data_IF_357113557451
#
_entry.id   IF_357113557451
#
_cell.length_a   1.000
_cell.length_b   1.000
_cell.length_c   1.000
_cell.angle_alpha   90.00
_cell.angle_beta   90.00
_cell.angle_gamma   90.00
#
_symmetry.space_group_name_H-M   'P 1'
#
loop_
_entity.id
_entity.type
_entity.pdbx_description
1 polymer ?
#
# COMPACT_ATOMS: atom_id res chain seq x y z
N UNK A 1 -11.49 -50.43 46.24
CA UNK A 1 -11.64 -48.85 46.76
C UNK A 1 -10.35 -48.17 47.36
N UNK A 2 -9.11 -49.02 48.13
CA UNK A 2 -7.63 -47.92 48.21
C UNK A 2 -7.15 -47.66 46.97
N UNK A 3 -7.00 -48.94 45.95
CA UNK A 3 -6.40 -49.30 44.51
C UNK A 3 -7.09 -47.99 43.44
N UNK A 4 -8.52 -48.51 43.71
CA UNK A 4 -9.67 -47.48 42.80
C UNK A 4 -8.66 -46.10 43.01
N UNK A 5 -9.18 -45.88 44.13
CA UNK A 5 -8.67 -43.90 44.70
C UNK A 5 -7.61 -43.79 44.25
N UNK A 6 -6.38 -44.88 44.62
CA UNK A 6 -4.96 -44.52 43.95
C UNK A 6 -4.87 -44.04 42.47
N UNK A 7 -5.87 -45.39 41.67
CA UNK A 7 -5.40 -45.31 39.97
C UNK A 7 -6.04 -44.03 40.02
N UNK A 8 -7.21 -43.66 40.31
CA UNK A 8 -7.76 -42.29 40.35
C UNK A 8 -7.00 -40.62 40.56
N UNK A 9 -6.37 -40.72 41.66
CA UNK A 9 -5.07 -39.51 41.68
C UNK A 9 -4.03 -39.74 40.76
N UNK A 10 -3.50 -41.05 40.09
CA UNK A 10 -2.87 -40.97 38.95
C UNK A 10 -3.12 -40.67 37.96
N UNK A 11 -4.36 -40.41 38.03
CA UNK A 11 -5.49 -40.13 36.82
C UNK A 11 -4.65 -38.22 36.78
N UNK A 12 -5.66 -37.98 37.77
CA UNK A 12 -5.39 -36.65 38.24
C UNK A 12 -4.24 -35.78 37.82
N UNK A 13 -3.30 -36.95 38.86
CA UNK A 13 -1.93 -35.90 38.46
C UNK A 13 -0.96 -36.20 37.41
N UNK A 14 -1.73 -36.87 35.95
CA UNK A 14 -0.78 -37.24 34.76
C UNK A 14 -2.05 -35.71 34.15
N UNK A 15 -3.01 -35.61 34.38
CA UNK A 15 -3.76 -34.58 33.45
C UNK A 15 -3.61 -33.38 34.36
N UNK A 16 -2.73 -33.03 35.20
CA UNK A 16 -2.15 -32.07 35.94
C UNK A 16 -1.28 -31.46 35.41
N UNK A 17 -0.09 -32.58 34.89
CA UNK A 17 0.96 -32.27 34.30
C UNK A 17 1.01 -31.82 32.79
N UNK A 18 -0.29 -32.88 32.22
CA UNK A 18 -0.62 -32.12 30.78
C UNK A 18 -1.28 -30.75 30.64
N UNK A 19 -2.05 -30.42 31.98
CA UNK A 19 -2.72 -28.96 31.98
C UNK A 19 -1.30 -28.03 32.26
N UNK A 20 -0.03 -28.49 32.87
CA UNK A 20 0.94 -27.61 32.95
C UNK A 20 1.84 -27.41 31.77
N UNK A 21 2.43 -28.44 31.03
CA UNK A 21 2.66 -28.56 29.64
C UNK A 21 1.23 -27.78 28.41
N UNK A 22 0.04 -27.47 28.48
CA UNK A 22 -0.81 -26.70 28.12
C UNK A 22 -0.47 -26.02 28.48
N UNK A 23 -0.43 -25.45 29.72
CA UNK A 23 0.21 -23.72 29.87
C UNK A 23 1.07 -22.92 29.50
N UNK A 24 2.59 -23.92 29.65
CA UNK A 24 3.78 -23.33 28.98
C UNK A 24 3.88 -23.34 27.68
N UNK A 25 2.99 -24.12 26.52
CA UNK A 25 2.58 -23.91 25.16
C UNK A 25 1.83 -22.77 25.34
N UNK A 26 1.02 -22.46 25.90
CA UNK A 26 -0.03 -20.89 25.95
C UNK A 26 0.61 -20.02 26.02
N UNK A 27 1.60 -20.06 26.64
CA UNK A 27 2.64 -18.66 27.78
C UNK A 27 3.30 -18.31 26.02
N UNK A 28 4.05 -19.31 25.30
CA UNK A 28 5.03 -19.37 24.42
C UNK A 28 4.08 -18.61 23.35
N UNK A 29 2.74 -18.93 22.74
CA UNK A 29 2.35 -18.96 22.01
C UNK A 29 1.56 -17.59 21.79
N UNK A 30 1.34 -17.22 23.07
CA UNK A 30 0.77 -15.87 23.53
C UNK A 30 2.12 -14.25 23.52
N UNK A 31 2.83 -14.75 23.30
CA UNK A 31 4.26 -14.04 23.27
C UNK A 31 4.57 -13.57 21.87
N UNK A 32 4.72 -14.82 21.27
CA UNK A 32 4.87 -14.92 19.74
C UNK A 32 4.00 -14.25 19.04
N UNK A 33 2.06 -14.20 19.88
CA UNK A 33 1.40 -13.30 18.96
C UNK A 33 1.46 -11.79 19.34
N UNK A 34 1.84 -11.77 20.60
CA UNK A 34 2.64 -10.39 20.89
C UNK A 34 3.58 -10.07 19.98
N UNK A 35 4.34 -10.29 19.81
CA UNK A 35 5.87 -9.51 19.18
C UNK A 35 5.33 -9.22 17.53
N UNK A 36 4.41 -10.47 16.99
CA UNK A 36 4.05 -10.43 15.64
C UNK A 36 3.11 -9.20 15.20
N UNK A 37 2.22 -9.16 16.52
CA UNK A 37 1.19 -7.80 16.48
C UNK A 37 1.85 -6.71 16.60
N UNK A 38 3.12 -6.38 17.43
CA UNK A 38 4.06 -5.28 17.38
C UNK A 38 4.69 -4.93 15.84
N UNK A 39 5.07 -6.18 15.33
CA UNK A 39 5.92 -5.79 14.00
C UNK A 39 4.91 -5.55 13.02
N UNK A 40 3.52 -6.27 13.43
CA UNK A 40 2.76 -5.35 12.35
C UNK A 40 2.29 -4.15 13.06
N UNK A 41 2.01 -3.41 13.64
CA UNK A 41 1.91 -2.29 14.10
C UNK A 41 2.75 -1.59 13.62
N UNK A 42 4.17 -1.59 13.28
CA UNK A 42 5.20 -0.91 13.45
C UNK A 42 5.26 -1.25 12.17
N UNK A 43 5.25 -1.83 11.07
CA UNK A 43 4.32 -1.91 9.21
C UNK A 43 3.61 -1.05 9.01
N UNK A 44 2.80 -1.53 9.38
CA UNK A 44 1.10 -0.46 9.38
C UNK A 44 1.62 1.15 9.66
N UNK A 45 2.17 1.75 10.53
CA UNK A 45 2.83 2.92 11.08
C UNK A 45 3.83 3.06 9.73
N UNK A 46 4.91 2.37 9.71
CA UNK A 46 5.43 3.05 8.59
C UNK A 46 4.74 3.37 6.91
N UNK A 47 4.33 2.02 6.68
CA UNK A 47 2.94 2.46 5.46
C UNK A 47 2.45 3.74 5.73
N UNK A 48 2.10 3.76 6.82
CA UNK A 48 1.14 5.24 7.03
C UNK A 48 1.78 6.27 6.60
N UNK A 49 3.48 6.30 6.69
CA UNK A 49 3.98 7.58 6.78
C UNK A 49 4.33 7.47 5.29
N UNK A 50 4.88 6.36 4.69
CA UNK A 50 5.31 6.08 3.24
C UNK A 50 3.49 6.63 2.20
N UNK A 51 2.69 6.53 2.97
CA UNK A 51 0.77 6.79 2.43
C UNK A 51 1.07 8.33 2.52
N UNK A 52 1.46 9.04 3.67
CA UNK A 52 1.88 10.42 3.30
C UNK A 52 2.83 11.25 2.51
N UNK A 53 3.40 10.59 2.53
CA UNK A 53 4.57 10.82 1.35
C UNK A 53 3.79 10.87 -0.13
N UNK A 54 3.25 10.17 -0.66
CA UNK A 54 2.70 9.57 -1.66
C UNK A 54 1.50 10.65 -2.25
N UNK A 55 0.54 11.27 -0.91
CA UNK A 55 -0.14 12.37 -1.30
C UNK A 55 -0.25 13.54 -1.67
N UNK A 56 1.18 13.74 -0.62
CA UNK A 56 2.08 14.66 -1.03
C UNK A 56 2.37 14.76 -2.73
N UNK A 57 2.90 13.70 -2.73
CA UNK A 57 3.98 13.63 -4.39
C UNK A 57 2.18 13.55 -5.25
N UNK A 58 0.73 13.04 -5.09
CA UNK A 58 -0.21 13.30 -5.96
C UNK A 58 -0.52 14.84 -6.05
N UNK A 59 -0.28 15.65 -5.15
CA UNK A 59 -0.56 17.41 -4.89
C UNK A 59 0.28 17.75 -6.16
N UNK A 60 1.89 17.42 -6.05
CA UNK A 60 2.36 17.79 -6.94
C UNK A 60 2.69 17.80 -7.78
N UNK A 61 1.87 16.29 -8.46
CA UNK A 61 1.58 15.99 -9.79
C UNK A 61 0.60 16.46 -10.53
N UNK A 62 -0.69 16.71 -9.63
CA UNK A 62 -2.02 17.75 -9.80
C UNK A 62 -1.29 19.20 -10.57
N UNK A 63 -0.53 19.44 -9.70
CA UNK A 63 0.11 21.19 -10.21
C UNK A 63 0.63 20.83 -11.48
N UNK A 64 1.63 20.15 -11.46
CA UNK A 64 2.61 19.83 -12.67
C UNK A 64 1.73 19.70 -14.25
N UNK A 65 0.85 19.01 -13.99
CA UNK A 65 -0.42 18.58 -15.06
C UNK A 65 -0.85 20.08 -15.46
N UNK A 66 -1.73 20.66 -14.27
CA UNK A 66 -2.11 21.87 -14.48
C UNK A 66 -1.28 23.27 -14.82
N UNK A 67 0.55 23.20 -14.97
CA UNK A 67 1.18 23.99 -15.49
C UNK A 67 1.54 23.61 -16.64
N UNK A 68 1.73 22.58 -16.91
CA UNK A 68 1.57 22.22 -18.34
C UNK A 68 0.83 21.97 -19.10
N UNK A 69 -0.97 21.82 -19.42
CA UNK A 69 -1.42 22.22 -19.58
C UNK A 69 -1.55 24.29 -20.15
N UNK A 70 -1.45 25.13 -19.13
CA UNK A 70 -1.14 26.30 -19.09
C UNK A 70 -0.23 26.03 -20.22
N UNK A 71 1.19 25.92 -20.13
CA UNK A 71 1.86 26.33 -20.91
C UNK A 71 1.72 25.68 -22.20
N UNK A 72 1.08 24.64 -22.23
CA UNK A 72 0.52 24.31 -23.45
C UNK A 72 -0.46 24.91 -24.58
N UNK A 73 -1.14 25.66 -23.55
CA UNK A 73 -2.19 26.83 -24.35
C UNK A 73 -1.33 27.98 -24.47
N UNK A 74 -0.56 28.41 -24.29
CA UNK A 74 0.15 29.34 -23.81
C UNK A 74 1.19 29.53 -25.64
N UNK A 75 1.76 28.13 -25.46
CA UNK A 75 2.65 27.89 -26.70
C UNK A 75 1.47 27.20 -27.98
N UNK A 76 0.21 26.81 -27.82
CA UNK A 76 -0.64 27.24 -28.99
C UNK A 76 -1.01 29.04 -29.10
N UNK A 77 -1.26 29.22 -28.18
CA UNK A 77 -1.60 31.21 -28.87
C UNK A 77 -0.76 31.79 -29.55
N UNK A 78 0.85 31.98 -29.09
CA UNK A 78 1.66 32.21 -29.58
C UNK A 78 2.16 31.43 -31.14
N UNK A 79 1.90 30.38 -31.12
CA UNK A 79 2.02 29.66 -32.49
C UNK A 79 0.66 30.30 -33.57
N UNK A 80 -0.22 30.29 -32.85
CA UNK A 80 -1.89 30.96 -33.80
C UNK A 80 -1.46 32.40 -34.02
N UNK A 81 -0.74 33.52 -33.22
CA UNK A 81 0.02 34.83 -33.63
C UNK A 81 1.19 34.62 -35.06
N UNK A 82 2.18 33.61 -34.43
CA UNK A 82 3.34 33.44 -35.64
C UNK A 82 2.50 33.06 -37.16
N UNK A 83 1.69 32.39 -37.03
CA UNK A 83 0.65 31.53 -38.48
C UNK A 83 0.29 33.40 -38.81
N UNK A 84 -0.54 33.91 -38.38
CA UNK A 84 -0.98 35.21 -38.42
C UNK A 84 -0.22 36.25 -39.37
N UNK A 85 1.32 36.22 -38.47
CA UNK A 85 2.96 36.37 -39.57
C UNK A 85 2.93 36.79 -40.77
N UNK A 86 3.03 35.34 -40.52
CA UNK A 86 3.37 34.56 -42.19
C UNK A 86 2.22 34.40 -42.97
N UNK A 87 1.45 34.39 -42.80
CA UNK A 87 -0.13 35.12 -43.84
C UNK A 87 0.00 36.04 -44.42
N UNK A 88 0.60 37.36 -43.40
CA UNK A 88 0.74 38.11 -43.89
C UNK A 88 1.89 38.39 -44.58
N UNK A 89 3.42 37.67 -43.95
CA UNK A 89 4.43 37.71 -45.22
C UNK A 89 4.00 37.21 -46.25
N UNK A 90 3.00 36.29 -46.63
CA UNK A 90 2.84 35.60 -48.21
C UNK A 90 2.32 36.53 -49.19
N UNK A 91 0.98 37.09 -48.32
CA UNK A 91 0.50 38.05 -49.07
C UNK A 91 1.39 39.49 -49.33
N UNK A 92 2.12 39.77 -48.73
CA UNK A 92 3.15 40.87 -49.02
C UNK A 92 4.30 39.97 -50.34
N UNK A 93 4.58 39.08 -50.19
CA UNK A 93 5.82 38.27 -51.31
C UNK A 93 4.54 38.33 -52.37
N UNK A 94 3.23 37.82 -52.05
CA UNK A 94 2.51 37.23 -53.48
C UNK A 94 2.22 39.16 -54.38
N UNK A 95 1.72 39.90 -53.35
CA UNK A 95 1.99 41.10 -53.47
C UNK A 95 2.97 41.76 -54.43
N UNK A 96 4.51 41.43 -53.90
CA UNK A 96 5.83 41.79 -54.81
C UNK A 96 6.02 41.37 -55.73
N UNK A 97 5.37 39.69 -55.93
CA UNK A 97 5.74 39.13 -57.08
C UNK A 97 4.80 39.52 -58.20
N UNK A 98 3.49 39.97 -57.82
CA UNK A 98 2.95 40.52 -58.73
C UNK A 98 3.05 42.37 -59.43
N UNK A 99 3.81 43.05 -58.05
CA UNK A 99 4.54 43.95 -58.66
C UNK A 99 5.38 44.31 -59.49
N UNK A 100 6.69 43.00 -59.19
CA UNK A 100 7.42 42.57 -60.13
C UNK A 100 7.30 42.49 -61.41
N UNK A 101 6.56 41.40 -61.61
CA UNK A 101 5.49 41.13 -62.92
C UNK A 101 5.06 42.10 -63.94
N UNK A 102 4.66 42.95 -63.32
CA UNK A 102 4.01 44.78 -64.04
C UNK A 102 5.06 45.27 -64.22
N UNK A 103 5.97 45.17 -63.34
CA UNK A 103 7.64 46.42 -63.80
C UNK A 103 8.09 45.09 -64.96
N UNK A 104 8.04 43.79 -65.01
CA UNK A 104 9.17 43.41 -66.11
C UNK A 104 8.30 43.54 -67.42
N UNK A 105 6.89 43.82 -67.44
CA UNK A 105 6.19 43.89 -68.53
C UNK A 105 6.46 45.67 -69.46
N UNK A 106 6.35 46.22 -67.81
CA UNK A 106 6.55 47.91 -68.62
C UNK A 106 8.07 48.15 -69.32
N UNK A 107 8.96 47.10 -68.48
CA UNK A 107 10.44 47.53 -68.97
C UNK A 107 10.55 46.66 -70.56
N UNK A 108 9.81 45.78 -70.44
CA UNK A 108 9.64 45.17 -71.83
C UNK A 108 9.19 46.03 -72.70
N UNK A 109 7.85 46.99 -72.28
CA UNK A 109 7.58 47.97 -73.12
C UNK A 109 8.39 49.17 -73.75
N UNK A 110 8.99 49.53 -72.57
CA UNK A 110 10.03 50.51 -72.94
C UNK A 110 11.39 50.26 -73.73
N UNK A 111 11.43 49.06 -74.45
CA UNK A 111 12.31 48.31 -75.40
C UNK A 111 13.51 48.62 -74.63
N UNK A 112 15.14 49.03 -75.58
CA UNK A 112 16.33 49.11 -75.23
C UNK A 112 16.49 50.16 -73.94
N UNK A 113 15.87 50.98 -73.53
CA UNK A 113 15.60 51.90 -72.32
C UNK A 113 14.99 51.08 -71.00
N UNK A 114 14.49 50.02 -71.18
CA UNK A 114 14.24 49.36 -70.23
C UNK A 114 14.80 47.76 -69.92
N UNK A 115 15.79 47.48 -70.52
CA UNK A 115 16.50 46.18 -70.21
C UNK A 115 17.29 46.42 -68.83
N UNK A 116 17.63 47.68 -68.19
CA UNK A 116 17.86 47.22 -67.05
C UNK A 116 17.38 47.29 -65.82
N UNK A 117 16.08 47.88 -65.97
CA UNK A 117 14.88 47.18 -65.26
C UNK A 117 14.20 45.90 -65.59
N UNK A 118 14.36 45.48 -66.45
CA UNK A 118 13.53 44.45 -66.58
C UNK A 118 14.60 43.26 -66.09
N UNK A 119 15.82 43.31 -66.20
CA UNK A 119 16.70 42.09 -64.98
C UNK A 119 16.37 42.59 -63.33
N UNK A 120 15.92 43.91 -62.64
CA UNK A 120 15.88 44.09 -61.37
C UNK A 120 14.60 43.31 -61.56
N UNK A 121 13.52 43.98 -61.97
CA UNK A 121 12.11 43.13 -61.91
C UNK A 121 12.05 41.60 -62.15
N UNK A 122 12.89 40.68 -62.95
CA UNK A 122 13.21 39.85 -62.74
C UNK A 122 13.91 38.99 -61.22
N UNK A 123 14.55 39.87 -61.02
CA UNK A 123 15.40 39.74 -60.08
C UNK A 123 14.16 39.53 -58.27
N UNK A 124 13.39 40.71 -58.04
CA UNK A 124 12.35 41.12 -57.73
C UNK A 124 11.20 39.93 -57.87
N UNK A 125 11.16 39.40 -59.07
CA UNK A 125 10.19 38.14 -58.98
C UNK A 125 10.73 37.31 -58.54
N UNK A 126 11.68 36.62 -58.43
CA UNK A 126 12.26 35.37 -58.38
C UNK A 126 12.38 35.80 -56.51
N UNK A 127 13.12 36.46 -55.98
CA UNK A 127 12.92 36.80 -54.48
C UNK A 127 11.74 36.55 -53.51
N UNK A 128 10.56 37.31 -54.48
CA UNK A 128 9.37 36.96 -53.48
C UNK A 128 8.89 35.67 -53.68
N UNK A 129 8.65 35.28 -55.19
CA UNK A 129 8.43 33.31 -55.18
C UNK A 129 9.47 32.46 -54.13
N UNK A 130 10.53 32.88 -54.02
CA UNK A 130 10.90 32.23 -52.78
C UNK A 130 10.92 32.56 -51.62
N UNK A 131 10.76 33.88 -51.29
CA UNK A 131 9.91 34.28 -49.73
C UNK A 131 8.23 33.35 -49.60
N UNK A 132 7.45 33.41 -50.55
CA UNK A 132 6.56 32.79 -50.72
C UNK A 132 6.78 31.05 -50.39
N UNK A 133 7.77 30.45 -50.91
CA UNK A 133 7.96 28.90 -50.72
C UNK A 133 8.60 29.09 -49.74
N UNK A 134 9.38 29.69 -48.72
CA UNK A 134 9.95 29.72 -47.17
C UNK A 134 8.73 30.13 -46.46
N UNK A 135 7.48 31.05 -47.08
CA UNK A 135 6.35 30.70 -46.00
C UNK A 135 5.89 30.03 -45.57
N UNK A 136 5.80 29.42 -46.55
CA UNK A 136 4.39 28.09 -47.48
C UNK A 136 5.57 27.08 -46.23
N UNK A 137 6.95 26.74 -46.39
CA UNK A 137 7.31 26.08 -45.26
C UNK A 137 7.27 26.00 -43.54
N UNK A 138 7.38 27.56 -43.51
CA UNK A 138 7.04 27.75 -41.57
C UNK A 138 5.59 27.88 -42.22
N UNK A 139 4.47 27.90 -42.54
CA UNK A 139 3.26 27.30 -42.10
C UNK A 139 2.89 26.07 -42.12
N UNK A 140 3.25 25.14 -42.79
CA UNK A 140 3.44 23.74 -42.44
C UNK A 140 4.45 23.36 -40.56
N UNK A 141 5.26 24.03 -40.09
CA UNK A 141 5.78 23.70 -39.47
C UNK A 141 5.26 24.70 -38.26
N UNK A 142 4.54 25.50 -38.19
CA UNK A 142 3.64 25.94 -37.43
C UNK A 142 2.39 25.19 -37.11
N UNK A 143 1.78 24.50 -38.04
CA UNK A 143 0.81 23.66 -38.11
C UNK A 143 0.71 22.42 -37.22
N UNK A 144 2.32 22.09 -37.44
CA UNK A 144 2.78 21.04 -36.58
C UNK A 144 3.08 21.02 -35.18
N UNK A 145 3.55 22.39 -35.26
CA UNK A 145 3.71 22.48 -33.65
C UNK A 145 1.89 22.45 -32.59
N UNK A 146 1.14 23.42 -33.30
CA UNK A 146 -0.13 23.37 -33.08
C UNK A 146 -0.80 22.29 -32.26
N UNK A 147 -0.45 21.24 -33.89
CA UNK A 147 -1.11 19.78 -33.53
C UNK A 147 -0.08 19.41 -32.16
N UNK A 148 0.57 19.36 -32.10
CA UNK A 148 2.06 18.35 -30.78
C UNK A 148 1.48 19.32 -29.91
N UNK A 149 1.23 20.61 -29.57
CA UNK A 149 0.69 20.99 -28.05
C UNK A 149 -0.76 20.87 -28.20
N UNK A 150 -1.77 20.62 -29.30
CA UNK A 150 -3.13 20.02 -28.81
C UNK A 150 -2.85 18.85 -28.18
N UNK A 151 -2.10 17.34 -28.61
CA UNK A 151 -2.06 16.31 -28.77
C UNK A 151 -1.35 16.07 -26.95
N UNK A 152 -0.11 17.09 -26.45
CA UNK A 152 -0.06 17.31 -25.33
C UNK A 152 -0.50 17.54 -23.79
N UNK A 153 -1.93 18.42 -24.26
CA UNK A 153 -3.15 19.16 -24.06
C UNK A 153 -4.16 17.95 -23.52
N UNK A 154 -3.96 17.19 -24.51
CA UNK A 154 -5.21 16.28 -24.16
C UNK A 154 -4.45 15.31 -23.28
N UNK A 155 -3.08 14.31 -23.87
CA UNK A 155 -2.80 14.06 -22.80
C UNK A 155 -2.24 14.29 -21.27
N UNK A 156 -2.08 15.61 -20.80
CA UNK A 156 -2.01 16.19 -19.84
C UNK A 156 -3.14 16.29 -18.87
N UNK A 157 -5.16 16.55 -19.73
CA UNK A 157 -5.76 16.26 -19.03
C UNK A 157 -6.24 14.74 -18.91
N UNK A 158 -5.68 13.48 -19.54
CA UNK A 158 -6.00 12.55 -19.39
C UNK A 158 -5.26 12.24 -17.97
N UNK A 159 -3.81 12.75 -17.58
CA UNK A 159 -2.81 12.53 -16.48
C UNK A 159 -3.74 13.56 -15.03
N UNK A 160 -4.15 14.42 -15.39
CA UNK A 160 -5.00 14.93 -14.40
C UNK A 160 -6.10 14.15 -13.64
N UNK A 161 -6.67 13.49 -14.65
CA UNK A 161 -7.65 12.20 -14.63
C UNK A 161 -7.22 11.30 -13.57
N UNK A 162 -6.13 10.48 -13.87
CA UNK A 162 -5.51 9.72 -13.35
C UNK A 162 -4.43 9.82 -11.76
N UNK A 163 -4.81 11.10 -11.79
CA UNK A 163 -3.62 11.57 -10.96
C UNK A 163 -5.07 11.62 -9.22
N UNK A 164 -6.28 12.15 -9.71
CA UNK A 164 -7.38 12.24 -9.18
C UNK A 164 -8.22 10.76 -8.89
N UNK A 165 -7.60 10.15 -9.78
CA UNK A 165 -8.46 8.23 -9.33
C UNK A 165 -7.30 7.89 -8.48
N UNK A 166 -5.92 8.20 -9.11
CA UNK A 166 -4.84 7.46 -7.93
C UNK A 166 -4.88 8.27 -6.78
N UNK A 167 -5.31 9.41 -6.36
CA UNK A 167 -5.55 10.07 -4.97
C UNK A 167 -6.76 9.71 -4.03
N UNK A 168 -7.89 8.67 -4.70
CA UNK A 168 -8.75 7.99 -4.05
C UNK A 168 -8.35 7.01 -3.71
N UNK A 169 -8.05 5.83 -4.85
CA UNK A 169 -6.78 5.21 -4.31
C UNK A 169 -5.90 4.77 -3.17
N UNK A 170 -5.19 5.47 -3.09
CA UNK A 170 -4.37 5.93 -1.72
C UNK A 170 -5.32 6.62 -0.34
N UNK A 171 -6.58 7.35 -0.60
CA UNK A 171 -7.06 7.72 0.54
C UNK A 171 -7.60 6.36 0.87
N UNK A 172 -8.24 5.53 0.21
CA UNK A 172 -8.68 4.13 0.36
C UNK A 172 -7.87 2.84 1.33
N UNK A 173 -6.63 3.17 0.71
CA UNK A 173 -5.40 2.47 0.96
C UNK A 173 -5.13 3.13 2.74
N UNK A 174 -5.25 4.08 2.92
CA UNK A 174 -5.40 4.92 3.93
C UNK A 174 -6.36 4.45 5.28
N UNK A 175 -7.22 4.56 4.61
CA UNK A 175 -8.25 3.74 5.70
C UNK A 175 -8.17 2.31 5.44
N UNK A 176 -7.67 1.31 4.81
CA UNK A 176 -7.38 0.36 5.23
C UNK A 176 -6.76 0.32 6.11
N UNK A 177 -5.22 0.75 6.09
CA UNK A 177 -4.06 0.81 7.13
C UNK A 177 -4.78 1.02 8.82
N UNK A 178 -5.58 2.17 8.77
CA UNK A 178 -6.16 2.47 9.95
C UNK A 178 -6.70 1.21 10.70
N UNK A 179 -7.62 0.66 10.15
CA UNK A 179 -8.58 -0.59 10.43
C UNK A 179 -7.74 -1.61 10.51
N UNK A 180 -6.23 -2.08 10.11
CA UNK A 180 -5.44 -2.49 10.50
C UNK A 180 -4.94 -2.34 11.70
N UNK A 181 -4.42 -1.16 12.35
CA UNK A 181 -4.06 -0.89 13.55
C UNK A 181 -5.18 -0.84 14.26
N UNK A 182 -6.18 -0.55 14.47
CA UNK A 182 -7.15 -0.86 15.21
C UNK A 182 -7.83 -2.38 15.47
N UNK A 183 -7.17 -3.24 14.66
CA UNK A 183 -7.61 -4.57 14.94
C UNK A 183 -6.24 -5.29 15.38
N UNK A 184 -5.09 -4.46 15.14
CA UNK A 184 -4.23 -5.12 16.18
C UNK A 184 -3.89 -4.52 17.91
N UNK A 185 -4.50 -3.42 17.52
CA UNK A 185 -4.91 -2.80 18.75
C UNK A 185 -5.64 -3.77 19.77
N UNK A 186 -6.69 -4.32 18.87
CA UNK A 186 -7.96 -4.91 19.76
C UNK A 186 -6.80 -6.47 20.19
N UNK A 187 -6.18 -7.12 19.07
CA UNK A 187 -5.53 -8.67 19.61
C UNK A 187 -4.46 -8.05 20.45
N UNK A 188 -4.20 -7.25 20.92
CA UNK A 188 -2.97 -6.86 22.08
C UNK A 188 -3.72 -6.45 23.24
N UNK A 189 -5.07 -6.28 23.31
CA UNK A 189 -5.75 -6.42 24.62
C UNK A 189 -6.18 -8.12 24.51
N UNK A 190 -6.90 -8.81 23.47
CA UNK A 190 -7.06 -9.97 24.11
C UNK A 190 -5.38 -10.90 24.16
N UNK A 191 -4.53 -10.59 23.98
CA UNK A 191 -2.77 -11.20 24.19
C UNK A 191 -3.07 -10.78 25.73
N UNK A 192 -3.12 -9.48 26.60
CA UNK A 192 -3.20 -9.47 27.94
C UNK A 192 -4.10 -10.21 28.21
N UNK A 193 -5.54 -10.62 27.88
CA UNK A 193 -6.31 -11.16 29.09
C UNK A 193 -5.81 -12.59 28.36
N UNK A 194 -5.49 -13.07 27.65
CA UNK A 194 -4.78 -14.44 27.60
C UNK A 194 -4.02 -14.44 28.30
N UNK A 195 -3.08 -14.00 28.31
CA UNK A 195 -2.15 -14.26 29.79
C UNK A 195 -2.43 -14.51 30.77
N UNK A 196 -3.49 -13.30 30.93
CA UNK A 196 -3.85 -12.99 32.55
C UNK A 196 -4.72 -14.79 33.15
N UNK A 197 -5.22 -15.17 31.72
CA UNK A 197 -6.09 -16.47 32.01
C UNK A 197 -5.23 -17.48 31.85
N UNK A 198 -4.24 -17.73 31.48
CA UNK A 198 -2.83 -18.52 31.36
C UNK A 198 -2.24 -18.88 32.78
N UNK A 199 -1.79 -17.66 33.27
CA UNK A 199 -1.24 -17.44 34.77
C UNK A 199 -2.13 -18.01 36.02
N UNK A 200 -3.61 -18.13 35.44
CA UNK A 200 -4.76 -18.45 36.59
C UNK A 200 -4.88 -19.60 36.31
N UNK A 201 -5.14 -20.18 35.63
CA UNK A 201 -4.54 -21.61 35.21
C UNK A 201 -3.51 -22.19 35.44
N UNK A 202 -2.41 -21.61 35.53
CA UNK A 202 -0.96 -22.20 35.88
C UNK A 202 -1.03 -22.14 37.42
N UNK A 203 -1.57 -21.46 38.19
CA UNK A 203 -2.11 -21.51 39.38
C UNK A 203 -3.11 -22.13 39.97
N UNK A 204 -3.68 -22.94 39.53
CA UNK A 204 -4.84 -23.72 39.77
C UNK A 204 -4.39 -25.13 39.73
N UNK A 205 -3.53 -25.49 38.39
CA UNK A 205 -2.76 -26.77 38.32
C UNK A 205 -2.02 -26.95 39.10
N UNK A 206 -1.21 -26.04 39.97
CA UNK A 206 0.07 -25.78 40.51
C UNK A 206 -0.93 -26.43 42.33
N UNK A 207 -1.79 -25.56 42.60
CA UNK A 207 -2.89 -26.08 43.39
C UNK A 207 -3.22 -27.30 43.44
N UNK A 208 -3.90 -28.01 42.55
CA UNK A 208 -4.27 -29.32 42.20
C UNK A 208 -3.52 -30.22 42.09
N UNK A 209 -1.79 -29.64 41.40
CA UNK A 209 -0.78 -31.24 41.92
C UNK A 209 -0.60 -31.14 43.67
N UNK A 210 -0.76 -30.12 44.37
CA UNK A 210 -0.70 -30.17 45.74
C UNK A 210 -1.66 -30.68 46.51
N UNK A 211 -2.67 -30.72 46.41
CA UNK A 211 -4.40 -31.55 46.66
C UNK A 211 -3.79 -32.93 46.56
N UNK A 212 -3.44 -33.09 45.11
CA UNK A 212 -3.52 -34.59 44.97
C UNK A 212 -2.43 -35.22 45.56
N UNK A 213 -0.95 -34.87 45.57
CA UNK A 213 0.03 -35.10 46.29
C UNK A 213 -0.69 -35.47 48.38
N UNK A 214 -1.45 -34.50 48.75
CA UNK A 214 -2.16 -34.51 50.19
C UNK A 214 -3.08 -35.81 50.21
N UNK A 215 -3.52 -35.76 48.85
CA UNK A 215 -4.58 -37.13 48.51
C UNK A 215 -4.03 -38.56 48.49
N UNK A 216 -2.48 -38.53 47.89
CA UNK A 216 -1.76 -40.01 47.77
C UNK A 216 -1.35 -40.07 49.39
N UNK A 217 -0.95 -39.04 49.99
CA UNK A 217 -0.32 -39.78 51.47
C UNK A 217 -1.49 -39.75 52.47
N UNK A 218 -2.95 -38.96 52.34
CA UNK A 218 -3.58 -39.66 53.11
C UNK A 218 -4.38 -40.90 52.50
N UNK A 219 -3.85 -41.35 51.17
CA UNK A 219 -4.59 -42.56 51.38
C UNK A 219 -3.56 -43.52 51.44
N UNK A 220 -2.32 -43.33 51.60
CA UNK A 220 -1.27 -44.66 52.18
C UNK A 220 -1.29 -44.77 53.36
N UNK A 221 -1.65 -43.39 54.02
CA UNK A 221 -2.03 -43.92 55.65
C UNK A 221 -3.44 -44.36 56.25
N UNK A 222 -4.41 -44.06 55.27
CA UNK A 222 -5.52 -44.85 55.41
C UNK A 222 -5.77 -46.29 55.31
N UNK A 223 -4.75 -46.93 54.00
CA UNK A 223 -4.84 -48.09 53.81
C UNK A 223 -3.54 -48.83 54.55
N UNK A 224 -2.41 -48.30 55.21
CA UNK A 224 -1.66 -48.73 56.44
C UNK A 224 -2.48 -48.76 57.88
N UNK A 225 -3.63 -47.73 58.28
CA UNK A 225 -5.07 -48.30 59.30
C UNK A 225 -5.85 -49.45 58.95
N UNK A 226 -6.29 -49.55 57.39
CA UNK A 226 -7.08 -50.71 57.34
C UNK A 226 -6.02 -51.82 57.58
N UNK A 227 -5.00 -52.19 57.32
CA UNK A 227 -3.93 -53.10 57.63
C UNK A 227 -3.86 -53.48 59.01
N UNK A 228 -3.34 -52.40 59.26
CA UNK A 228 -3.55 -52.59 61.54
C UNK A 228 -4.88 -53.26 62.01
N UNK A 229 -5.82 -52.76 61.50
CA UNK A 229 -6.84 -53.30 61.86
C UNK A 229 -7.59 -54.62 61.28
N UNK A 230 -6.97 -55.00 60.05
CA UNK A 230 -7.05 -56.40 59.58
C UNK A 230 -6.37 -57.42 60.54
N UNK A 231 -5.45 -56.75 60.64
CA UNK A 231 -4.29 -57.81 61.94
C UNK A 231 -4.56 -58.14 63.34
N UNK A 232 -5.34 -56.67 63.67
CA UNK A 232 -6.01 -56.51 65.25
C UNK A 232 -7.23 -57.50 65.09
N UNK A 233 -8.01 -57.39 64.28
CA UNK A 233 -9.20 -58.07 64.00
C UNK A 233 -8.85 -59.70 63.94
N UNK A 234 -7.68 -60.26 63.15
CA UNK A 234 -7.21 -61.62 63.07
C UNK A 234 -6.60 -62.35 64.25
N UNK A 235 -5.95 -61.13 65.18
CA UNK A 235 -5.49 -61.70 66.51
C UNK A 235 -6.94 -61.61 67.16
N UNK A 236 -7.67 -60.98 67.29
CA UNK A 236 -8.82 -60.76 67.82
C UNK A 236 -9.63 -62.33 67.54
N UNK A 237 -9.83 -62.63 66.68
CA UNK A 237 -10.29 -63.44 66.07
C UNK A 237 -9.86 -65.12 66.81
N UNK A 238 -8.73 -65.33 66.56
CA UNK A 238 -7.51 -66.58 66.65
C UNK A 238 -7.63 -66.07 68.59
N UNK A 239 -7.86 -65.00 69.35
CA UNK A 239 -8.31 -65.00 70.92
C UNK A 239 -9.48 -65.50 71.18
N UNK A 240 -10.69 -65.41 70.38
CA UNK A 240 -11.92 -65.73 70.35
C UNK A 240 -12.17 -67.35 70.25
N UNK A 241 -11.14 -67.59 69.46
CA UNK A 241 -11.28 -69.40 68.83
C UNK A 241 -10.10 -70.22 69.91
N UNK A 242 -9.31 -69.46 70.22
CA UNK A 242 -8.75 -70.50 71.59
C UNK A 242 -9.82 -70.46 73.36
N UNK A 243 -10.42 -69.50 73.43
CA UNK A 243 -11.66 -69.63 74.22
C UNK A 243 -13.22 -70.46 73.99
N UNK A 244 -13.26 -70.76 72.62
CA UNK A 244 -14.21 -71.34 72.25
C UNK A 244 -14.28 -73.10 71.94
N UNK A 245 -12.54 -73.43 72.22
CA UNK A 245 -12.28 -74.74 72.24
C UNK A 245 -12.42 -75.54 73.98
N UNK A 246 -12.02 -74.81 74.65
CA UNK A 246 -12.58 -74.81 76.32
C UNK A 246 -13.90 -75.37 76.75
#
# INVERSE_FOLDING_TARGET
MAEEVSASIEEVASTTNEFASTVDTMNKHTQDVSESSKGIASTAAASSEDMGKAVNRIEELRTIMSELASSMHELHDKSKEIGNIVDLITDVADQTNLLALNAAIEAARAGEHGRGFAVVAEEVRKLAEQTSGATAHITALVSDIQRQAQAVMTESDAGASDVEDSSTLIKESWKGLDAILDKIAAIAKDVEQLAAGTQQIGSGSEEIAATTQEQSASIEEVAASAQNLSQTAEDLQRSVAFFKVS
#
